data_IF_793184449514
#
_entry.id   IF_793184449514
#
_cell.length_a   1.000
_cell.length_b   1.000
_cell.length_c   1.000
_cell.angle_alpha   90.00
_cell.angle_beta   90.00
_cell.angle_gamma   90.00
#
_symmetry.space_group_name_H-M   'P 1'
#
loop_
_entity.id
_entity.type
_entity.pdbx_description
1 polymer ?
#
# COMPACT_ATOMS: atom_id res chain seq x y z
N UNK A 1 23.57 -49.19 -45.65
CA UNK A 1 25.05 -48.92 -44.30
C UNK A 1 24.52 -49.43 -43.19
N UNK A 2 25.44 -49.97 -42.40
CA UNK A 2 25.40 -50.61 -41.03
C UNK A 2 24.93 -48.92 -40.29
N UNK A 3 23.53 -48.87 -39.45
CA UNK A 3 23.25 -47.61 -39.04
C UNK A 3 22.73 -48.22 -37.14
N UNK A 4 23.55 -47.44 -36.44
CA UNK A 4 23.80 -47.26 -34.98
C UNK A 4 21.97 -47.18 -34.71
N UNK A 5 21.36 -46.47 -35.06
CA UNK A 5 19.88 -46.09 -35.06
C UNK A 5 20.00 -44.96 -34.21
N UNK A 6 21.54 -44.20 -34.21
CA UNK A 6 21.41 -43.12 -33.82
C UNK A 6 20.48 -42.01 -34.46
N UNK A 7 19.92 -40.59 -33.87
CA UNK A 7 20.08 -39.42 -34.59
C UNK A 7 21.13 -38.74 -35.39
N UNK A 8 20.91 -37.86 -36.01
CA UNK A 8 22.33 -37.48 -36.77
C UNK A 8 23.49 -36.75 -35.84
N UNK A 9 22.78 -36.09 -34.80
CA UNK A 9 23.48 -35.17 -34.13
C UNK A 9 24.93 -36.70 -33.67
N UNK A 10 23.59 -37.32 -33.12
CA UNK A 10 24.51 -38.52 -32.11
C UNK A 10 25.20 -39.32 -32.85
N UNK A 11 24.78 -39.61 -33.94
CA UNK A 11 25.67 -40.33 -35.00
C UNK A 11 26.66 -39.59 -35.53
N UNK A 12 26.93 -38.27 -35.37
CA UNK A 12 28.25 -37.31 -35.78
C UNK A 12 28.95 -37.41 -34.46
N UNK A 13 28.68 -37.15 -33.37
CA UNK A 13 29.62 -37.59 -31.99
C UNK A 13 29.58 -38.72 -31.98
N UNK A 14 29.83 -39.87 -32.12
CA UNK A 14 30.12 -40.97 -31.79
C UNK A 14 30.92 -41.25 -33.10
N UNK A 15 30.48 -41.06 -34.09
CA UNK A 15 31.58 -41.16 -35.20
C UNK A 15 32.74 -40.09 -35.05
N UNK A 16 32.71 -39.21 -34.34
CA UNK A 16 33.86 -38.27 -34.04
C UNK A 16 34.94 -39.08 -32.83
N UNK A 17 33.75 -39.75 -32.00
CA UNK A 17 34.19 -40.79 -30.68
C UNK A 17 35.29 -41.59 -31.10
N UNK A 18 35.28 -42.00 -32.03
CA UNK A 18 35.13 -43.65 -33.16
C UNK A 18 36.27 -42.84 -33.49
N UNK A 19 36.79 -42.16 -34.37
CA UNK A 19 37.80 -41.41 -35.04
C UNK A 19 38.63 -41.01 -33.49
N UNK A 20 38.37 -40.44 -32.76
CA UNK A 20 39.33 -40.69 -31.35
C UNK A 20 39.82 -41.35 -30.88
N UNK A 21 39.44 -42.95 -31.01
CA UNK A 21 39.60 -44.18 -30.17
C UNK A 21 40.58 -44.78 -31.03
N UNK A 22 40.47 -44.81 -32.10
CA UNK A 22 40.97 -45.43 -33.73
C UNK A 22 42.30 -44.60 -34.03
N UNK A 23 42.61 -43.43 -33.42
CA UNK A 23 43.88 -42.74 -33.87
C UNK A 23 44.79 -42.78 -32.10
N UNK A 24 44.23 -43.24 -31.32
CA UNK A 24 44.37 -43.36 -30.18
C UNK A 24 45.42 -44.72 -29.85
N UNK A 25 44.52 -46.04 -30.58
CA UNK A 25 44.94 -47.36 -30.81
C UNK A 25 46.06 -47.41 -31.61
N UNK A 26 46.02 -47.02 -32.78
CA UNK A 26 47.20 -46.93 -33.98
C UNK A 26 48.48 -46.31 -33.04
N UNK A 27 48.35 -45.01 -32.52
CA UNK A 27 49.29 -44.81 -31.47
C UNK A 27 50.06 -45.80 -30.50
N UNK A 28 49.36 -46.09 -29.87
CA UNK A 28 49.58 -47.41 -29.09
C UNK A 28 50.54 -48.60 -29.54
N UNK A 29 49.52 -49.13 -30.33
CA UNK A 29 50.46 -49.97 -31.22
C UNK A 29 51.41 -49.68 -31.97
N UNK A 30 51.83 -47.91 -32.43
CA UNK A 30 52.97 -48.16 -32.48
C UNK A 30 54.20 -48.00 -31.18
N UNK A 31 53.65 -47.44 -29.90
CA UNK A 31 54.65 -47.62 -28.71
C UNK A 31 55.06 -49.30 -28.66
N UNK A 32 53.65 -49.90 -28.90
CA UNK A 32 54.19 -51.59 -28.78
C UNK A 32 55.22 -51.98 -29.67
N UNK A 33 55.26 -51.96 -30.86
CA UNK A 33 56.37 -51.99 -32.07
C UNK A 33 57.50 -51.39 -31.89
N UNK A 34 57.50 -50.23 -30.97
CA UNK A 34 58.85 -49.34 -30.73
C UNK A 34 59.66 -50.02 -29.82
N UNK A 35 58.30 -50.96 -28.19
CA UNK A 35 59.25 -51.46 -27.13
C UNK A 35 60.20 -52.67 -28.15
N UNK A 36 59.55 -53.73 -29.00
CA UNK A 36 60.25 -54.38 -29.50
C UNK A 36 61.44 -54.29 -30.50
N UNK A 37 61.12 -52.82 -31.05
CA UNK A 37 62.61 -52.13 -32.00
C UNK A 37 63.40 -51.78 -31.64
N UNK A 38 63.02 -50.81 -30.16
CA UNK A 38 63.96 -50.87 -28.92
C UNK A 38 64.81 -52.14 -28.61
N UNK A 39 64.24 -53.12 -28.13
CA UNK A 39 64.77 -54.30 -27.56
C UNK A 39 65.84 -55.03 -29.05
N UNK A 40 65.46 -54.55 -30.03
CA UNK A 40 66.17 -55.31 -31.67
C UNK A 40 67.41 -54.72 -31.75
N UNK A 41 67.34 -53.58 -31.24
CA UNK A 41 68.05 -52.07 -31.80
C UNK A 41 69.78 -52.19 -30.20
N UNK A 42 69.59 -52.30 -29.22
CA UNK A 42 69.71 -52.39 -27.66
C UNK A 42 70.30 -53.57 -27.29
N UNK A 43 69.23 -54.48 -27.54
CA UNK A 43 69.89 -55.90 -27.02
C UNK A 43 70.82 -57.12 -28.06
N UNK A 44 69.64 -57.50 -29.06
CA UNK A 44 69.80 -58.18 -30.43
C UNK A 44 70.83 -57.90 -31.25
N UNK A 45 72.24 -57.48 -30.63
CA UNK A 45 73.44 -56.83 -31.51
C UNK A 45 74.24 -58.08 -31.50
N UNK A 46 74.28 -59.02 -30.83
CA UNK A 46 75.52 -60.32 -31.39
C UNK A 46 75.10 -60.97 -32.02
N UNK A 47 76.10 -61.87 -32.39
CA UNK A 47 75.67 -63.07 -33.76
C UNK A 47 75.05 -64.31 -33.00
N UNK A 48 75.27 -64.63 -31.28
CA UNK A 48 74.94 -65.58 -30.74
C UNK A 48 75.20 -65.61 -29.46
N UNK A 49 73.34 -66.07 -29.02
CA UNK A 49 73.43 -65.79 -27.78
C UNK A 49 72.62 -67.62 -26.94
N UNK A 50 73.19 -67.36 -25.94
CA UNK A 50 73.01 -68.56 -24.67
C UNK A 50 71.25 -68.74 -24.63
N UNK A 51 70.62 -69.65 -24.35
CA UNK A 51 69.41 -70.26 -24.05
C UNK A 51 68.64 -68.85 -22.70
N UNK A 52 69.87 -68.64 -22.08
CA UNK A 52 69.31 -67.98 -20.90
C UNK A 52 69.49 -66.35 -21.03
N UNK A 53 70.44 -66.06 -21.75
CA UNK A 53 70.12 -64.66 -22.26
C UNK A 53 68.72 -64.52 -23.18
N UNK A 54 68.45 -65.18 -24.11
CA UNK A 54 67.53 -65.18 -24.92
C UNK A 54 65.87 -65.15 -23.88
N UNK A 55 66.16 -65.91 -22.76
CA UNK A 55 64.84 -66.22 -21.73
C UNK A 55 64.90 -64.57 -21.11
N UNK A 56 65.98 -64.63 -20.72
CA UNK A 56 66.26 -62.87 -19.79
C UNK A 56 65.53 -61.64 -20.44
N UNK A 57 65.88 -61.53 -22.16
CA UNK A 57 65.40 -60.42 -22.67
C UNK A 57 63.71 -60.62 -23.12
N UNK A 58 63.75 -62.02 -23.26
CA UNK A 58 61.94 -62.24 -23.56
C UNK A 58 61.31 -61.50 -22.78
N UNK A 59 61.59 -61.59 -20.90
CA UNK A 59 61.20 -61.64 -20.22
C UNK A 59 61.00 -60.33 -19.68
N UNK A 60 62.00 -59.17 -20.15
CA UNK A 60 62.03 -57.85 -19.99
C UNK A 60 61.35 -57.68 -20.63
N UNK A 61 61.45 -57.85 -22.10
CA UNK A 61 60.28 -57.17 -23.38
C UNK A 61 58.74 -57.35 -22.80
N UNK A 62 58.49 -59.36 -22.12
CA UNK A 62 57.41 -59.02 -21.78
C UNK A 62 56.62 -58.04 -20.64
N UNK A 63 57.48 -57.88 -19.41
CA UNK A 63 57.20 -56.70 -18.77
C UNK A 63 56.94 -55.28 -19.28
N UNK A 64 57.67 -55.12 -19.93
CA UNK A 64 57.86 -53.65 -20.36
C UNK A 64 56.23 -53.86 -21.46
N UNK A 65 56.42 -54.67 -22.44
CA UNK A 65 55.23 -54.79 -22.93
C UNK A 65 53.47 -55.16 -22.55
N UNK A 66 53.55 -55.74 -21.11
CA UNK A 66 52.33 -55.68 -20.40
C UNK A 66 52.20 -54.55 -19.85
N UNK A 67 52.98 -53.75 -19.11
CA UNK A 67 52.72 -52.44 -18.37
C UNK A 67 52.44 -51.55 -19.01
N UNK A 68 52.81 -51.56 -21.19
CA UNK A 68 52.19 -50.27 -22.02
C UNK A 68 50.70 -50.54 -22.17
N UNK A 69 50.27 -52.32 -22.15
CA UNK A 69 49.06 -52.57 -22.41
C UNK A 69 48.14 -52.26 -21.16
N UNK A 70 48.67 -52.63 -19.87
CA UNK A 70 47.61 -52.18 -18.51
C UNK A 70 47.80 -50.82 -18.30
N UNK A 71 48.93 -49.93 -18.51
CA UNK A 71 48.08 -48.71 -19.07
C UNK A 71 47.27 -48.20 -19.84
N UNK A 72 47.55 -48.77 -20.88
CA UNK A 72 46.17 -48.07 -21.90
C UNK A 72 45.14 -48.72 -21.69
N UNK A 73 44.54 -49.98 -21.09
CA UNK A 73 43.51 -50.14 -20.90
C UNK A 73 43.02 -49.98 -20.00
N UNK A 74 43.74 -49.62 -18.79
CA UNK A 74 42.83 -48.26 -17.91
C UNK A 74 42.88 -47.38 -18.37
N UNK A 75 43.66 -46.79 -19.17
CA UNK A 75 43.10 -44.99 -19.60
C UNK A 75 42.18 -45.43 -20.29
N UNK A 76 41.95 -46.49 -21.06
CA UNK A 76 40.97 -46.64 -21.74
C UNK A 76 39.42 -46.41 -21.11
N UNK A 77 39.03 -47.69 -20.05
CA UNK A 77 38.24 -47.71 -18.95
C UNK A 77 38.05 -46.00 -18.12
N UNK A 78 38.97 -45.06 -18.12
CA UNK A 78 39.19 -43.89 -17.39
C UNK A 78 38.30 -42.90 -18.23
N UNK A 79 38.94 -42.59 -19.47
CA UNK A 79 38.50 -41.98 -21.16
C UNK A 79 36.71 -42.28 -21.26
N UNK A 80 36.55 -43.61 -21.12
CA UNK A 80 34.96 -44.02 -21.46
C UNK A 80 34.19 -43.45 -20.11
N UNK A 81 34.78 -43.47 -18.85
CA UNK A 81 34.25 -43.11 -17.62
C UNK A 81 34.05 -41.59 -17.71
N UNK A 82 34.78 -40.98 -18.15
CA UNK A 82 34.83 -39.41 -18.19
C UNK A 82 33.85 -39.20 -19.38
N UNK A 83 33.34 -39.76 -20.82
CA UNK A 83 32.50 -39.91 -21.77
C UNK A 83 31.21 -39.73 -21.18
N UNK A 84 30.90 -41.14 -20.33
CA UNK A 84 29.83 -41.11 -19.84
C UNK A 84 29.62 -40.15 -18.58
N UNK A 85 30.53 -39.42 -17.82
CA UNK A 85 30.25 -38.29 -16.81
C UNK A 85 29.79 -37.08 -17.91
N UNK A 86 30.07 -36.54 -19.10
CA UNK A 86 29.93 -35.42 -20.07
C UNK A 86 28.39 -35.83 -20.48
N UNK A 87 28.20 -37.23 -20.83
CA UNK A 87 26.54 -37.83 -21.19
C UNK A 87 25.70 -37.35 -19.81
N UNK A 88 26.14 -38.02 -18.81
CA UNK A 88 25.18 -37.68 -17.46
C UNK A 88 25.42 -36.63 -16.85
N UNK A 89 26.20 -35.39 -17.13
CA UNK A 89 25.75 -34.15 -16.99
C UNK A 89 24.94 -33.20 -18.22
N UNK A 90 24.64 -34.13 -19.11
CA UNK A 90 23.64 -32.98 -20.12
C UNK A 90 22.41 -33.66 -19.80
N UNK A 91 22.13 -34.98 -19.50
CA UNK A 91 20.92 -35.71 -19.37
C UNK A 91 20.30 -35.23 -18.19
N UNK A 92 21.33 -34.86 -17.12
CA UNK A 92 20.99 -33.96 -15.53
C UNK A 92 20.29 -32.73 -15.92
N UNK A 93 20.81 -31.80 -16.64
CA UNK A 93 20.49 -30.51 -16.75
C UNK A 93 19.16 -30.50 -17.73
N UNK A 94 18.56 -31.94 -18.20
CA UNK A 94 17.41 -31.82 -18.93
C UNK A 94 16.45 -32.66 -18.03
N UNK A 95 16.73 -33.47 -16.60
CA UNK A 95 16.18 -34.27 -15.63
C UNK A 95 16.05 -35.31 -16.05
N UNK A 96 16.83 -35.48 -17.18
CA UNK A 96 16.70 -37.71 -18.40
C UNK A 96 17.48 -38.42 -17.09
N UNK A 97 17.17 -39.20 -16.63
CA UNK A 97 17.01 -40.52 -15.93
C UNK A 97 17.98 -41.71 -17.30
N UNK A 98 18.59 -41.73 -17.49
CA UNK A 98 19.88 -42.81 -18.31
C UNK A 98 20.16 -43.97 -17.66
N UNK A 99 19.74 -45.21 -17.89
CA UNK A 99 19.93 -46.54 -17.65
C UNK A 99 20.84 -47.02 -18.40
N UNK A 100 21.89 -48.00 -18.09
CA UNK A 100 22.26 -48.45 -18.94
C UNK A 100 22.73 -49.94 -18.36
N UNK A 101 22.22 -50.76 -19.29
CA UNK A 101 22.51 -52.07 -19.07
C UNK A 101 24.02 -52.75 -19.17
N UNK A 102 24.52 -52.62 -18.65
CA UNK A 102 26.14 -53.52 -18.32
C UNK A 102 26.37 -54.90 -19.22
N UNK A 103 24.92 -55.59 -19.25
CA UNK A 103 25.04 -57.04 -19.86
C UNK A 103 24.98 -56.74 -21.11
N UNK A 104 24.60 -55.76 -21.76
CA UNK A 104 24.87 -55.90 -23.15
C UNK A 104 26.03 -55.39 -24.01
N UNK A 105 27.38 -54.50 -23.43
CA UNK A 105 28.67 -54.37 -23.33
C UNK A 105 28.89 -55.67 -23.94
N UNK A 106 29.03 -56.99 -23.63
CA UNK A 106 29.53 -57.97 -23.84
C UNK A 106 29.07 -58.63 -25.04
N UNK A 107 28.26 -57.99 -25.48
CA UNK A 107 27.27 -58.97 -26.63
C UNK A 107 28.10 -58.77 -27.89
N UNK A 108 28.58 -59.73 -28.38
CA UNK A 108 29.18 -60.11 -29.38
C UNK A 108 29.03 -59.66 -30.52
N UNK A 109 27.36 -59.85 -31.19
CA UNK A 109 26.74 -59.63 -32.13
C UNK A 109 26.93 -57.71 -31.95
N UNK A 110 26.76 -57.31 -30.95
CA UNK A 110 26.20 -55.64 -30.90
C UNK A 110 28.01 -54.84 -31.11
N UNK A 111 28.71 -55.82 -30.75
CA UNK A 111 30.23 -55.52 -30.88
C UNK A 111 30.33 -55.56 -32.25
N UNK A 112 30.21 -56.39 -32.85
CA UNK A 112 30.54 -56.66 -34.34
C UNK A 112 29.56 -55.55 -35.08
N UNK A 113 28.72 -55.24 -34.58
CA UNK A 113 27.96 -54.44 -35.46
C UNK A 113 28.47 -53.20 -35.65
N UNK A 114 29.47 -52.79 -34.54
CA UNK A 114 29.80 -51.67 -34.17
C UNK A 114 31.57 -52.03 -34.96
N UNK A 115 31.90 -52.73 -34.97
CA UNK A 115 33.05 -53.23 -35.66
C UNK A 115 32.85 -52.64 -37.36
N UNK A 116 31.63 -53.65 -37.66
CA UNK A 116 31.39 -53.19 -39.24
C UNK A 116 30.97 -51.86 -39.45
N UNK A 117 30.34 -50.96 -38.47
CA UNK A 117 30.54 -49.74 -38.35
C UNK A 117 31.20 -49.05 -38.75
N UNK A 118 32.64 -48.99 -37.85
CA UNK A 118 33.57 -48.59 -38.05
C UNK A 118 34.31 -48.33 -39.20
N UNK A 119 34.35 -49.69 -39.55
CA UNK A 119 34.98 -50.37 -41.21
C UNK A 119 34.01 -49.51 -41.46
N UNK A 120 32.91 -49.65 -42.16
CA UNK A 120 32.21 -48.47 -43.26
C UNK A 120 32.21 -47.35 -43.54
N UNK A 121 32.11 -46.73 -42.19
CA UNK A 121 32.47 -45.39 -41.88
C UNK A 121 33.98 -44.87 -42.56
N UNK A 122 34.73 -45.48 -42.26
CA UNK A 122 36.17 -45.31 -42.28
C UNK A 122 36.86 -45.88 -43.78
N UNK A 123 36.27 -47.08 -44.30
CA UNK A 123 36.58 -47.49 -46.07
C UNK A 123 35.71 -46.40 -46.65
N UNK A 124 34.48 -45.86 -46.89
CA UNK A 124 33.53 -45.56 -47.47
C UNK A 124 33.92 -44.14 -47.84
N UNK A 125 35.20 -43.41 -47.48
CA UNK A 125 35.85 -42.26 -47.79
C UNK A 125 35.81 -41.93 -49.23
N UNK A 126 35.95 -43.30 -50.26
CA UNK A 126 36.18 -43.35 -51.31
C UNK A 126 35.13 -43.28 -52.28
N UNK A 127 33.46 -43.35 -51.73
CA UNK A 127 32.34 -43.68 -52.34
C UNK A 127 31.08 -43.16 -51.63
N UNK A 128 30.50 -41.64 -51.93
CA UNK A 128 29.24 -41.60 -51.59
C UNK A 128 28.21 -42.02 -52.69
N UNK A 129 27.15 -42.75 -52.34
CA UNK A 129 26.35 -43.41 -52.52
C UNK A 129 25.11 -43.00 -51.34
N UNK A 130 24.18 -42.37 -51.92
CA UNK A 130 22.81 -41.93 -51.19
C UNK A 130 22.15 -43.51 -51.53
N UNK A 131 21.74 -44.50 -50.55
CA UNK A 131 20.64 -45.25 -49.99
C UNK A 131 20.21 -44.92 -48.99
N UNK A 132 18.85 -44.37 -49.18
CA UNK A 132 18.12 -44.62 -47.72
C UNK A 132 17.83 -45.91 -47.63
N UNK A 133 18.22 -46.42 -46.81
CA UNK A 133 17.93 -47.86 -46.18
C UNK A 133 17.00 -47.33 -45.47
N UNK A 134 15.43 -47.40 -45.46
CA UNK A 134 14.61 -47.52 -44.37
C UNK A 134 14.22 -48.24 -43.65
N UNK A 135 15.35 -48.51 -42.97
CA UNK A 135 15.22 -49.01 -41.55
C UNK A 135 14.45 -48.13 -39.84
N UNK A 136 13.92 -48.57 -39.21
CA UNK A 136 13.31 -47.91 -38.63
C UNK A 136 14.28 -46.92 -37.66
N UNK A 137 14.45 -45.95 -37.51
CA UNK A 137 15.71 -44.77 -36.83
C UNK A 137 15.11 -45.28 -35.34
N UNK A 138 15.71 -45.18 -34.47
CA UNK A 138 15.33 -45.20 -33.03
C UNK A 138 14.94 -43.89 -32.57
N UNK A 139 13.69 -43.52 -33.03
CA UNK A 139 12.76 -43.01 -32.66
C UNK A 139 12.98 -43.51 -31.17
N UNK A 140 12.57 -42.82 -30.13
CA UNK A 140 13.04 -42.81 -28.66
C UNK A 140 11.66 -44.13 -28.39
N UNK A 141 13.12 -44.89 -27.98
CA UNK A 141 11.76 -46.39 -27.36
C UNK A 141 11.25 -46.13 -26.29
N UNK A 142 10.32 -45.37 -26.41
CA UNK A 142 9.38 -44.92 -25.35
C UNK A 142 8.60 -44.01 -25.87
N UNK A 143 7.19 -43.99 -26.86
CA UNK A 143 6.42 -42.95 -26.72
C UNK A 143 5.81 -42.68 -25.64
N UNK A 144 5.90 -43.35 -24.40
CA UNK A 144 5.87 -43.52 -23.13
C UNK A 144 6.29 -42.87 -22.37
N UNK A 145 7.76 -42.26 -23.19
CA UNK A 145 8.62 -41.82 -22.08
C UNK A 145 8.73 -40.04 -22.38
N UNK A 146 9.26 -39.79 -23.61
CA UNK A 146 9.09 -38.07 -23.83
C UNK A 146 7.25 -37.69 -23.88
N UNK A 147 6.56 -38.54 -24.32
CA UNK A 147 4.91 -38.41 -23.89
C UNK A 147 4.29 -38.52 -22.64
N UNK A 148 4.97 -39.32 -22.06
CA UNK A 148 4.61 -39.33 -20.60
C UNK A 148 5.38 -38.02 -19.78
N UNK A 149 6.32 -37.74 -20.35
CA UNK A 149 6.84 -36.56 -19.57
C UNK A 149 6.42 -34.64 -20.37
N UNK A 150 5.82 -35.03 -21.43
CA UNK A 150 5.27 -34.15 -21.97
C UNK A 150 3.65 -34.22 -21.29
N UNK A 151 3.07 -35.32 -21.30
CA UNK A 151 1.93 -35.32 -20.87
C UNK A 151 1.96 -35.12 -18.66
N UNK A 152 2.87 -35.58 -18.36
CA UNK A 152 3.22 -35.29 -16.79
C UNK A 152 2.94 -33.00 -17.06
N UNK A 153 3.90 -32.72 -17.34
CA UNK A 153 3.98 -31.35 -18.07
C UNK A 153 3.07 -30.55 -18.63
N UNK A 154 2.09 -31.18 -18.96
CA UNK A 154 1.18 -30.47 -19.41
C UNK A 154 -0.04 -30.80 -18.31
N UNK A 155 -0.20 -32.30 -17.44
CA UNK A 155 -0.88 -31.96 -16.39
C UNK A 155 -0.83 -31.44 -15.17
N UNK A 156 0.95 -31.20 -15.42
CA UNK A 156 1.04 -29.64 -13.98
C UNK A 156 0.65 -28.60 -14.59
N UNK A 157 0.78 -28.31 -16.17
CA UNK A 157 0.57 -27.02 -16.19
C UNK A 157 -1.14 -26.59 -16.35
N UNK A 158 -1.77 -27.58 -16.59
CA UNK A 158 -3.18 -27.90 -16.70
C UNK A 158 -3.62 -27.44 -15.08
N UNK A 159 -3.15 -28.35 -14.43
CA UNK A 159 -3.12 -28.26 -12.92
C UNK A 159 -2.96 -26.65 -12.23
N UNK A 160 -1.17 -26.52 -12.72
CA UNK A 160 -1.82 -24.99 -12.40
C UNK A 160 -2.20 -24.08 -13.02
N UNK A 161 -2.64 -24.27 -14.53
CA UNK A 161 -3.88 -23.11 -14.82
C UNK A 161 -5.02 -23.27 -13.95
N UNK A 162 -5.76 -24.51 -14.01
CA UNK A 162 -7.01 -25.02 -13.39
C UNK A 162 -6.72 -24.24 -11.53
N UNK A 163 -5.58 -24.38 -10.85
CA UNK A 163 -5.14 -23.54 -9.73
C UNK A 163 -5.15 -22.03 -10.03
N UNK A 164 -4.80 -21.52 -11.40
CA UNK A 164 -4.63 -20.43 -11.28
C UNK A 164 -6.21 -19.42 -11.96
N UNK A 165 -6.86 -20.57 -12.73
CA UNK A 165 -8.37 -19.79 -13.03
C UNK A 165 -9.13 -19.75 -11.50
N UNK A 166 -9.24 -20.73 -10.94
CA UNK A 166 -10.11 -21.21 -9.85
C UNK A 166 -9.26 -20.18 -8.80
N UNK A 167 -8.04 -19.45 -8.46
CA UNK A 167 -7.51 -17.65 -7.72
C UNK A 167 -8.33 -17.05 -8.66
N UNK A 168 -7.94 -17.32 -9.93
CA UNK A 168 -9.03 -15.65 -10.91
C UNK A 168 -10.51 -15.21 -10.50
N UNK A 169 -11.20 -16.51 -10.55
CA UNK A 169 -12.64 -16.82 -9.96
C UNK A 169 -12.69 -16.23 -8.60
N UNK A 170 -11.88 -16.72 -7.63
CA UNK A 170 -12.09 -16.56 -6.48
C UNK A 170 -11.98 -14.87 -6.01
N UNK A 171 -11.09 -14.14 -6.91
CA UNK A 171 -10.38 -12.65 -6.79
C UNK A 171 -11.42 -12.17 -8.06
N UNK A 172 -12.19 -12.37 -8.64
CA UNK A 172 -13.04 -11.77 -9.16
C UNK A 172 -14.58 -12.05 -8.55
N UNK A 173 -14.91 -13.06 -7.87
CA UNK A 173 -15.71 -13.61 -6.96
C UNK A 173 -15.98 -12.17 -5.67
N UNK A 174 -14.72 -12.08 -5.27
CA UNK A 174 -14.13 -11.09 -4.01
C UNK A 174 -14.51 -9.40 -4.50
N UNK A 175 -13.84 -9.12 -5.94
CA UNK A 175 -13.74 -7.85 -6.22
C UNK A 175 -15.17 -7.49 -6.79
N UNK A 176 -16.14 -8.61 -7.56
CA UNK A 176 -17.67 -8.19 -7.71
C UNK A 176 -17.99 -7.85 -6.49
N UNK A 177 -18.24 -8.58 -5.36
CA UNK A 177 -19.14 -8.64 -3.94
C UNK A 177 -18.28 -7.44 -2.83
N UNK A 178 -17.10 -6.65 -3.14
CA UNK A 178 -16.73 -5.30 -2.99
C UNK A 178 -17.45 -4.61 -3.37
N UNK A 179 -17.40 -4.39 -4.92
CA UNK A 179 -18.42 -3.50 -5.59
C UNK A 179 -19.62 -3.39 -4.80
N UNK A 180 -20.27 -4.54 -5.10
CA UNK A 180 -21.78 -4.45 -4.83
C UNK A 180 -21.69 -3.35 -2.83
N UNK A 181 -20.83 -4.06 -2.08
CA UNK A 181 -20.70 -3.54 -0.82
C UNK A 181 -20.34 -2.21 -1.58
N UNK A 182 -19.67 -2.04 -1.83
CA UNK A 182 -19.27 -0.32 -2.22
C UNK A 182 -20.38 0.58 -2.84
N UNK A 183 -20.91 -0.17 -3.67
CA UNK A 183 -22.20 0.49 -4.37
C UNK A 183 -23.25 0.58 -3.25
N UNK A 184 -23.88 -0.39 -2.11
CA UNK A 184 -24.00 0.14 -0.99
C UNK A 184 -24.25 0.95 0.11
N UNK A 185 -23.16 0.83 0.42
CA UNK A 185 -22.52 1.31 1.24
C UNK A 185 -22.38 3.01 0.72
N UNK A 186 -21.89 3.37 -0.45
CA UNK A 186 -22.68 5.02 -1.27
C UNK A 186 -23.61 5.49 -1.50
N UNK A 187 -24.71 4.19 -1.35
CA UNK A 187 -26.11 4.80 -1.08
C UNK A 187 -26.54 5.04 -0.23
N UNK A 188 -25.90 3.87 0.92
CA UNK A 188 -26.86 4.22 2.49
C UNK A 188 -25.81 5.93 2.86
N UNK A 189 -24.50 6.02 2.69
CA UNK A 189 -23.97 7.17 2.74
C UNK A 189 -24.90 8.46 2.46
N UNK A 190 -25.23 8.55 0.81
CA UNK A 190 -25.97 9.93 0.30
C UNK A 190 -27.30 9.59 0.93
N UNK A 191 -28.10 8.62 0.99
CA UNK A 191 -29.22 8.93 1.87
C UNK A 191 -29.21 9.29 3.87
N UNK A 192 -28.11 8.86 4.15
CA UNK A 192 -27.71 9.43 4.81
C UNK A 192 -27.51 11.22 5.23
N UNK A 193 -26.88 11.57 4.27
CA UNK A 193 -26.45 12.72 3.49
C UNK A 193 -27.44 13.62 3.64
N UNK A 194 -28.34 13.25 2.43
CA UNK A 194 -29.96 13.79 2.51
C UNK A 194 -30.60 13.89 3.89
N UNK A 195 -30.60 13.14 4.74
CA UNK A 195 -31.44 13.12 6.00
C UNK A 195 -31.35 13.74 7.07
N UNK A 196 -29.50 13.93 6.88
CA UNK A 196 -28.79 14.50 7.83
C UNK A 196 -28.62 16.04 7.36
N UNK A 197 -28.79 16.52 6.09
CA UNK A 197 -29.38 17.90 5.25
C UNK A 197 -30.51 18.30 5.74
N UNK A 198 -31.64 17.28 5.83
CA UNK A 198 -32.80 17.70 5.65
C UNK A 198 -33.29 17.94 7.48
N UNK A 199 -32.77 16.98 8.34
CA UNK A 199 -33.17 17.47 9.61
C UNK A 199 -32.31 18.79 10.23
N UNK A 200 -30.92 19.00 9.35
CA UNK A 200 -30.42 20.04 9.59
C UNK A 200 -31.34 21.23 9.28
N UNK A 201 -32.19 21.40 7.96
CA UNK A 201 -32.58 22.10 7.24
C UNK A 201 -33.95 22.78 8.62
N UNK A 202 -34.57 21.29 8.76
CA UNK A 202 -35.69 21.25 9.72
C UNK A 202 -35.18 21.87 10.70
N UNK A 203 -34.36 21.87 11.30
CA UNK A 203 -33.72 22.09 12.88
C UNK A 203 -33.62 23.66 12.94
N UNK A 204 -33.04 23.97 11.59
CA UNK A 204 -32.87 25.46 11.63
C UNK A 204 -34.09 25.89 11.29
N UNK A 205 -34.64 25.46 10.80
CA UNK A 205 -36.42 26.32 10.33
C UNK A 205 -36.77 26.11 11.48
N UNK A 206 -37.39 24.98 12.26
CA UNK A 206 -37.71 25.23 13.87
C UNK A 206 -37.22 26.22 14.75
N UNK A 207 -36.07 26.71 14.35
CA UNK A 207 -35.05 27.53 15.71
C UNK A 207 -35.46 28.96 14.98
N UNK A 208 -35.30 28.93 13.75
CA UNK A 208 -35.71 30.15 13.42
C UNK A 208 -37.68 30.76 13.38
N UNK A 209 -38.35 29.81 13.14
CA UNK A 209 -39.58 30.26 13.79
C UNK A 209 -39.53 30.12 15.30
N UNK A 210 -38.87 29.91 16.04
CA UNK A 210 -38.69 29.51 17.75
C UNK A 210 -38.49 31.29 17.84
N UNK A 211 -36.63 31.54 16.94
CA UNK A 211 -36.61 33.08 17.32
C UNK A 211 -37.49 34.32 16.91
N UNK A 212 -38.45 33.77 15.73
CA UNK A 212 -39.30 34.45 15.12
C UNK A 212 -40.27 34.83 16.59
N UNK A 213 -40.98 33.92 16.53
CA UNK A 213 -42.11 33.53 17.97
C UNK A 213 -41.93 34.82 19.01
N UNK A 214 -40.67 34.42 19.58
CA UNK A 214 -39.70 35.19 20.87
C UNK A 214 -39.64 36.31 20.35
N UNK A 215 -39.07 36.92 19.30
CA UNK A 215 -38.60 38.13 18.77
C UNK A 215 -40.07 39.41 18.96
N UNK A 216 -41.36 38.39 17.96
CA UNK A 216 -42.68 38.39 18.36
C UNK A 216 -43.22 39.09 19.48
N UNK A 217 -43.03 38.25 20.38
CA UNK A 217 -43.36 38.15 21.63
C UNK A 217 -42.37 39.27 22.23
N UNK A 218 -41.58 39.07 22.16
CA UNK A 218 -40.41 40.39 22.99
C UNK A 218 -41.15 41.79 22.56
N UNK A 219 -41.28 42.14 21.26
CA UNK A 219 -42.06 43.34 20.72
C UNK A 219 -43.43 43.67 20.98
N UNK A 220 -44.22 42.57 21.16
CA UNK A 220 -45.43 42.98 21.59
C UNK A 220 -45.27 43.06 23.49
N UNK A 221 -44.61 42.43 24.53
CA UNK A 221 -44.60 43.35 25.31
C UNK A 221 -43.84 44.47 25.61
N UNK A 222 -43.14 44.73 24.77
CA UNK A 222 -41.88 46.24 24.81
C UNK A 222 -43.11 46.74 24.45
N UNK A 223 -43.71 46.85 23.12
CA UNK A 223 -44.74 47.69 22.65
C UNK A 223 -46.20 48.02 23.81
N UNK A 224 -46.52 47.01 24.72
CA UNK A 224 -47.42 47.14 25.63
C UNK A 224 -46.79 47.51 27.28
N UNK A 225 -45.39 47.64 27.53
CA UNK A 225 -44.88 48.09 28.49
C UNK A 225 -44.61 49.30 28.29
N UNK A 226 -44.29 49.88 26.74
CA UNK A 226 -44.39 51.29 26.45
C UNK A 226 -45.41 51.98 26.11
N UNK A 227 -46.68 51.45 26.02
CA UNK A 227 -47.43 52.39 25.83
C UNK A 227 -47.94 51.99 27.61
N UNK A 228 -48.09 51.17 28.23
CA UNK A 228 -48.25 51.37 30.02
C UNK A 228 -47.54 52.10 30.37
N UNK A 229 -45.81 52.60 30.06
CA UNK A 229 -45.07 53.89 30.78
C UNK A 229 -45.73 54.95 30.06
N UNK A 230 -46.04 55.30 28.73
CA UNK A 230 -46.79 56.37 28.53
C UNK A 230 -47.76 57.19 29.43
N UNK A 231 -48.89 56.13 29.18
CA UNK A 231 -50.05 56.11 29.83
C UNK A 231 -50.34 56.76 31.67
N UNK A 232 -49.25 56.17 32.18
CA UNK A 232 -48.92 56.24 33.47
C UNK A 232 -47.74 57.42 33.66
N UNK A 233 -46.99 58.23 32.36
CA UNK A 233 -46.50 59.07 32.82
C UNK A 233 -47.25 60.31 32.21
N UNK A 234 -48.55 60.35 31.43
CA UNK A 234 -49.58 61.03 30.94
C UNK A 234 -50.42 60.96 32.24
N UNK A 235 -51.23 60.54 33.11
CA UNK A 235 -51.87 60.61 34.56
C UNK A 235 -50.99 60.95 35.42
N UNK A 236 -49.49 60.73 35.88
CA UNK A 236 -49.22 61.71 36.38
C UNK A 236 -48.84 62.82 36.39
N UNK A 237 -48.69 63.48 34.95
CA UNK A 237 -48.93 64.97 34.48
C UNK A 237 -50.12 65.62 34.72
N UNK A 238 -51.05 64.67 34.22
CA UNK A 238 -52.74 65.50 34.56
C UNK A 238 -52.33 65.29 36.39
N UNK A 239 -52.37 64.58 37.03
CA UNK A 239 -52.04 64.52 38.24
C UNK A 239 -51.70 66.05 38.76
N UNK A 240 -50.08 66.05 38.58
CA UNK A 240 -49.22 67.07 38.53
C UNK A 240 -50.08 68.51 38.23
N UNK A 241 -50.24 68.67 37.30
CA UNK A 241 -50.99 69.52 36.75
C UNK A 241 -52.42 70.16 37.58
N UNK A 242 -53.35 68.95 38.25
CA UNK A 242 -54.04 69.71 38.82
C UNK A 242 -53.90 69.37 40.19
N UNK A 243 -52.91 69.37 40.65
CA UNK A 243 -52.32 69.36 42.29
C UNK A 243 -51.74 71.03 42.12
N UNK A 244 -50.94 71.26 40.86
CA UNK A 244 -50.46 72.53 40.92
C UNK A 244 -51.84 73.56 40.87
N UNK A 245 -53.09 73.38 40.08
CA UNK A 245 -53.76 73.91 40.37
C UNK A 245 -54.55 74.20 41.88
N UNK A 246 -54.71 73.13 42.33
CA UNK A 246 -55.60 73.34 43.99
C UNK A 246 -54.70 73.98 44.52
N UNK A 247 -53.24 73.69 44.47
CA UNK A 247 -52.35 74.20 45.02
C UNK A 247 -52.48 75.78 45.04
N UNK A 248 -52.24 76.38 43.92
CA UNK A 248 -52.34 78.21 43.64
C UNK A 248 -53.93 78.61 44.16
N UNK A 249 -55.19 77.28 44.01
CA UNK A 249 -55.89 77.79 45.00
C UNK A 249 -56.07 78.26 46.55
N UNK A 250 -55.42 77.42 46.75
CA UNK A 250 -55.31 77.12 48.13
C UNK A 250 -54.45 78.57 48.73
N UNK A 251 -53.26 78.76 47.65
CA UNK A 251 -52.39 79.78 47.97
C UNK A 251 -53.34 80.96 48.09
N UNK A 252 -54.52 81.35 47.07
CA UNK A 252 -55.37 82.36 46.78
C UNK A 252 -55.86 82.75 47.78
N UNK A 253 -56.81 81.48 48.22
CA UNK A 253 -57.76 81.41 49.63
C UNK A 253 -57.02 81.61 50.88
N UNK A 254 -55.74 81.53 50.89
CA UNK A 254 -54.87 81.75 52.06
C UNK A 254 -54.50 83.29 51.88
N UNK A 255 -54.31 83.61 51.33
CA UNK A 255 -53.91 85.04 51.20
C UNK A 255 -55.05 85.83 51.28
N UNK A 256 -56.30 85.61 51.13
CA UNK A 256 -57.06 86.37 50.97
C UNK A 256 -57.99 86.23 52.11
N UNK A 257 -57.43 85.10 53.27
CA UNK A 257 -58.16 84.92 54.96
C UNK A 257 -57.10 85.66 55.66
N UNK A 258 -55.83 85.57 55.09
CA UNK A 258 -54.29 86.50 55.52
C UNK A 258 -55.21 88.16 55.65
N UNK A 259 -55.69 88.31 55.13
CA UNK A 259 -55.76 89.97 54.35
C UNK A 259 -57.24 90.13 55.01
N UNK A 260 -58.22 89.30 54.95
CA UNK A 260 -59.20 89.19 56.31
C UNK A 260 -59.10 89.54 57.42
N UNK A 261 -58.23 88.13 57.94
CA UNK A 261 -57.68 88.45 59.27
C UNK A 261 -56.86 89.66 59.80
N UNK A 262 -55.91 90.07 59.04
CA UNK A 262 -55.72 91.45 58.90
C UNK A 262 -56.67 93.08 58.82
N UNK A 263 -57.62 92.84 58.45
CA UNK A 263 -59.02 93.46 58.38
C UNK A 263 -59.49 93.50 60.00
N UNK A 264 -59.80 92.22 59.89
CA UNK A 264 -60.43 91.99 61.41
C UNK A 264 -59.78 92.75 62.39
N UNK A 265 -58.06 92.28 62.11
CA UNK A 265 -57.24 92.92 63.62
C UNK A 265 -57.38 94.32 63.37
N UNK A 266 -57.23 94.75 62.31
CA UNK A 266 -57.26 96.74 62.56
C UNK A 266 -58.94 97.39 62.72
N UNK A 267 -60.02 96.19 62.81
CA UNK A 267 -61.05 96.39 63.60
C UNK A 267 -61.19 95.78 65.04
N UNK A 268 -60.37 95.00 65.44
CA UNK A 268 -60.30 94.87 67.08
C UNK A 268 -60.72 95.90 68.30
N UNK A 269 -61.38 96.07 68.87
CA UNK A 269 -61.64 97.18 70.12
C UNK A 269 -60.08 97.29 70.81
N UNK A 270 -59.16 96.19 70.91
CA UNK A 270 -57.88 96.29 71.57
C UNK A 270 -56.82 97.25 70.48
N UNK A 271 -57.31 96.97 68.96
CA UNK A 271 -56.03 97.64 67.98
C UNK A 271 -56.35 98.94 67.89
N UNK A 272 -58.29 99.44 67.79
CA UNK A 272 -58.66 100.45 67.62
C UNK A 272 -58.66 101.40 69.08
N UNK A 273 -58.75 101.04 70.16
CA UNK A 273 -57.83 101.65 71.64
C UNK A 273 -56.23 102.04 71.41
N UNK A 274 -55.82 101.23 71.25
CA UNK A 274 -54.53 101.48 71.10
C UNK A 274 -54.12 102.09 70.29
N UNK A 275 -54.45 102.16 68.81
CA UNK A 275 -54.39 103.11 68.11
C UNK A 275 -54.79 104.46 68.35
N UNK A 276 -55.98 104.38 68.74
CA UNK A 276 -56.72 105.96 69.99
C UNK A 276 -55.97 106.33 70.74
N UNK A 277 -55.16 105.22 71.82
CA UNK A 277 -54.34 106.39 72.94
C UNK A 277 -53.05 106.46 72.08
N UNK A 278 -52.27 105.89 71.07
CA UNK A 278 -51.58 106.53 70.19
C UNK A 278 -51.40 107.51 69.74
N UNK A 279 -52.83 107.90 68.89
CA UNK A 279 -52.95 109.23 68.49
C UNK A 279 -53.51 110.11 69.75
N UNK A 280 -53.95 109.95 70.65
CA UNK A 280 -54.00 110.97 71.80
C UNK A 280 -52.53 111.15 72.50
N UNK A 281 -51.77 110.14 72.81
CA UNK A 281 -50.39 110.27 73.13
C UNK A 281 -49.83 111.36 72.15
N UNK A 282 -49.72 110.89 70.83
CA UNK A 282 -49.45 112.09 70.42
C UNK A 282 -49.28 113.19 69.89
N UNK A 283 -50.78 113.25 70.45
CA UNK A 283 -51.59 114.88 70.03
C UNK A 283 -50.94 115.28 71.28
N UNK A 284 -50.86 114.44 72.50
CA UNK A 284 -50.47 115.18 74.08
C UNK A 284 -49.45 115.46 73.52
N UNK A 285 -48.49 114.83 73.31
CA UNK A 285 -47.13 114.68 73.38
C UNK A 285 -46.69 115.79 72.44
N UNK A 286 -47.40 116.33 71.05
CA UNK A 286 -47.47 117.85 70.41
C UNK A 286 -48.20 118.93 70.75
N UNK A 287 -49.20 118.43 72.10
CA UNK A 287 -49.54 119.71 72.81
C UNK A 287 -48.33 119.73 73.98
N UNK A 288 -48.19 119.14 74.58
CA UNK A 288 -47.05 119.64 75.94
C UNK A 288 -45.91 119.95 75.16
N UNK A 289 -45.26 119.35 73.85
CA UNK A 289 -43.98 120.47 73.11
C UNK A 289 -44.85 121.66 72.98
N UNK A 290 -45.76 121.49 72.48
CA UNK A 290 -46.08 123.33 71.73
C UNK A 290 -46.04 123.86 73.53
N UNK A 291 -46.58 123.30 74.31
CA UNK A 291 -46.67 123.88 75.87
C UNK A 291 -45.59 124.30 76.47
N UNK A 292 -44.47 123.20 76.12
CA UNK A 292 -42.86 123.65 76.87
C UNK A 292 -42.08 124.43 75.29
N UNK A 293 -42.80 124.45 74.90
CA UNK A 293 -42.08 125.83 73.78
C UNK A 293 -42.29 127.31 73.93
N UNK A 294 -43.19 127.50 75.13
CA UNK A 294 -43.53 129.35 75.62
C UNK A 294 -42.83 129.12 76.74
N UNK A 295 -42.59 128.07 77.93
CA UNK A 295 -42.56 128.51 79.28
C UNK A 295 -40.26 127.83 79.01
N UNK A 296 -39.59 127.30 77.88
CA UNK A 296 -38.57 127.37 77.81
C UNK A 296 -38.81 128.25 76.29
N UNK A 297 -38.44 129.22 76.03
CA UNK A 297 -38.34 130.08 74.62
C UNK A 297 -36.87 129.64 74.61
N UNK A 298 -36.36 128.11 74.95
CA UNK A 298 -34.68 128.17 74.69
C UNK A 298 -34.34 127.05 73.27
N UNK A 299 -34.01 127.37 72.78
CA UNK A 299 -32.77 126.72 71.64
C UNK A 299 -33.59 125.97 70.53
#
# INVERSE_FOLDING_TARGET
>A
MAELGFNEHHQKEVINYMRFARSRRALRLKTIDSCFQDLKDSRLVEETFTVDEVSEMLHGLQVVVHGEVETELINTAHTNVLLLRQLFSQAEKFYLKLQTDVSELENRELLEQVAEFEKAEFTSSSKKTNQESNKPKLAPLNEGGVSELLNKEIARLQEENEKLKARLRTIETQATSALDEKSKLEKALKDLQKIQGDEKLELKTKEITNLEETVAALKTDFQKTLNASTATQKDLEDNLVTTKHDLLKVQEQLAMAEKELEKKFQQTAAYRNMKEILTKKNEQIKEIRKRLSKYEPDE
#
